data_IF_087373925177
#
_entry.id   IF_087373925177
#
_cell.length_a   1.000
_cell.length_b   1.000
_cell.length_c   1.000
_cell.angle_alpha   90.00
_cell.angle_beta   90.00
_cell.angle_gamma   90.00
#
_symmetry.space_group_name_H-M   'P 1'
#
loop_
_entity.id
_entity.type
_entity.pdbx_description
1 polymer ?
#
# COMPACT_ATOMS: atom_id res chain seq x y z
N UNK A 1 10.79 3.94 3.62
CA UNK A 1 9.35 3.22 4.28
C UNK A 1 8.65 2.05 3.20
N UNK A 2 8.88 1.32 3.23
CA UNK A 2 7.68 0.42 2.28
C UNK A 2 5.85 0.54 2.88
N UNK A 3 5.25 0.79 2.20
CA UNK A 3 3.48 0.34 2.04
C UNK A 3 3.26 -1.25 1.68
N UNK A 4 3.00 -1.77 2.12
CA UNK A 4 1.82 -3.41 2.11
C UNK A 4 0.83 -3.17 2.32
N UNK A 5 0.62 -4.39 1.52
CA UNK A 5 -1.40 -4.53 1.88
C UNK A 5 -1.26 -6.31 2.18
N UNK A 6 -1.76 -6.44 3.03
CA UNK A 6 -1.40 -7.89 3.44
C UNK A 6 -0.27 -9.19 3.34
N UNK A 7 1.14 -7.62 3.80
CA UNK A 7 2.39 -8.44 3.86
C UNK A 7 2.89 -8.55 2.19
N UNK A 8 2.34 -7.87 0.73
CA UNK A 8 2.16 -8.03 -0.24
C UNK A 8 2.64 -6.17 -1.04
N UNK A 9 3.65 -5.66 -1.65
CA UNK A 9 4.04 -4.61 -2.15
C UNK A 9 2.34 -3.94 -2.36
N UNK A 10 2.04 -2.44 -2.24
CA UNK A 10 1.05 -1.72 -2.57
C UNK A 10 0.67 -1.64 -3.87
N UNK A 11 1.47 -1.80 -4.59
CA UNK A 11 2.02 -1.79 -6.34
C UNK A 11 1.47 -0.38 -7.30
N UNK A 12 1.74 0.19 -5.89
CA UNK A 12 1.44 1.67 -6.87
C UNK A 12 2.92 2.45 -6.98
N UNK A 13 3.32 4.01 -7.68
CA UNK A 13 4.66 4.43 -7.93
C UNK A 13 4.76 5.76 -6.49
N UNK A 14 4.15 5.18 -5.03
CA UNK A 14 4.50 6.58 -4.46
C UNK A 14 5.77 6.53 -4.28
N UNK A 15 6.25 5.63 -4.40
CA UNK A 15 7.99 5.66 -4.00
C UNK A 15 8.62 6.19 -5.19
N UNK A 16 8.35 6.80 -6.10
CA UNK A 16 9.12 7.52 -7.62
C UNK A 16 9.17 9.09 -7.28
N UNK A 17 8.21 9.40 -6.67
CA UNK A 17 7.91 11.01 -6.28
C UNK A 17 6.78 11.39 -5.19
N UNK A 18 6.93 12.25 -4.06
CA UNK A 18 6.35 12.70 -2.98
C UNK A 18 4.71 12.93 -3.50
N UNK A 19 4.53 13.44 -4.76
CA UNK A 19 3.00 13.83 -5.22
C UNK A 19 2.23 12.71 -5.90
N UNK A 20 2.80 11.73 -5.65
CA UNK A 20 2.42 10.17 -5.89
C UNK A 20 1.73 9.67 -4.76
N UNK A 21 0.25 9.41 -5.12
CA UNK A 21 -0.71 9.11 -3.76
C UNK A 21 -0.46 7.35 -3.34
N UNK A 22 -0.36 7.03 -2.76
CA UNK A 22 -0.48 5.69 -1.99
C UNK A 22 -2.08 4.99 -1.74
N UNK A 23 -2.12 3.86 -3.01
CA UNK A 23 -3.05 3.28 -3.21
C UNK A 23 -3.67 2.53 -1.84
N UNK A 24 -3.35 2.39 -1.08
CA UNK A 24 -3.72 1.74 0.28
C UNK A 24 -5.21 2.20 1.27
N UNK A 25 -6.18 1.81 0.99
CA UNK A 25 -7.02 2.29 1.27
C UNK A 25 -6.93 1.75 3.06
N UNK A 26 -7.11 2.42 3.86
CA UNK A 26 -7.28 2.52 5.82
C UNK A 26 -8.17 2.47 6.24
N UNK A 27 -9.50 2.75 5.56
CA UNK A 27 -11.07 2.94 6.19
C UNK A 27 -11.34 1.50 6.08
N UNK A 28 -11.51 0.58 5.73
CA UNK A 28 -12.05 -0.95 5.31
C UNK A 28 -10.77 -1.84 6.03
N UNK A 29 -9.43 -1.33 6.40
CA UNK A 29 -8.62 -2.06 7.04
C UNK A 29 -8.78 -2.71 8.26
N UNK A 30 -8.31 -3.56 9.04
CA UNK A 30 -8.72 -4.46 10.34
C UNK A 30 -7.66 -4.04 10.97
N UNK A 31 -6.44 -3.97 10.66
CA UNK A 31 -5.41 -3.63 11.33
C UNK A 31 -3.82 -2.91 10.62
N UNK A 32 -3.39 -1.88 11.25
CA UNK A 32 -2.39 -1.05 10.58
C UNK A 32 -1.03 -1.47 11.28
N UNK A 33 -0.14 -2.65 11.07
CA UNK A 33 1.09 -2.73 11.57
C UNK A 33 2.38 -2.12 11.14
N UNK A 34 2.98 -1.46 11.69
CA UNK A 34 4.20 -1.21 11.50
C UNK A 34 5.67 -1.57 12.13
N UNK A 35 6.32 -2.57 11.17
CA UNK A 35 7.18 -3.40 11.28
C UNK A 35 8.70 -2.21 11.44
N UNK A 36 9.95 -2.79 12.45
CA UNK A 36 10.76 -1.87 12.65
C UNK A 36 11.79 -3.05 13.30
N UNK A 37 13.07 -3.00 12.77
CA UNK A 37 14.43 -3.58 12.98
C UNK A 37 14.44 -4.50 12.44
N UNK A 38 14.97 -5.88 12.97
CA UNK A 38 15.13 -7.04 11.90
C UNK A 38 14.04 -7.52 11.44
N UNK A 39 12.69 -7.67 11.91
CA UNK A 39 11.66 -8.15 11.17
C UNK A 39 11.73 -7.76 9.31
N UNK A 40 12.08 -5.85 9.27
CA UNK A 40 11.79 -5.46 7.94
C UNK A 40 12.29 -5.97 7.16
N UNK A 41 13.49 -6.69 7.56
CA UNK A 41 14.70 -7.80 6.69
C UNK A 41 13.46 -9.30 5.76
N UNK A 42 12.17 -9.43 6.15
CA UNK A 42 11.21 -10.47 5.54
C UNK A 42 10.73 -9.70 3.96
N UNK A 43 10.88 -8.33 4.27
CA UNK A 43 9.80 -7.46 3.11
C UNK A 43 11.46 -6.67 2.02
N UNK A 44 12.61 -6.98 2.24
CA UNK A 44 13.42 -6.83 1.11
C UNK A 44 14.11 -5.53 0.88
N UNK A 45 14.33 -5.16 -0.35
CA UNK A 45 14.79 -4.08 -0.47
C UNK A 45 13.54 -3.03 -0.55
N UNK A 46 14.15 -1.55 0.22
CA UNK A 46 12.74 -0.93 0.05
C UNK A 46 12.25 -0.65 1.66
N UNK A 47 12.53 -1.54 2.46
CA UNK A 47 11.95 -1.70 3.89
C UNK A 47 12.75 -1.30 4.92
N UNK A 48 14.26 -0.59 4.66
CA UNK A 48 15.36 -0.42 5.19
C UNK A 48 14.93 0.34 6.28
N UNK A 49 14.04 1.45 6.10
CA UNK A 49 13.33 2.58 6.94
C UNK A 49 11.95 2.06 7.69
N UNK A 50 11.54 0.82 7.50
CA UNK A 50 10.49 -0.03 8.31
C UNK A 50 9.39 -0.14 7.34
N UNK A 51 8.27 -0.83 7.66
CA UNK A 51 7.61 -1.33 6.75
C UNK A 51 6.21 -1.22 7.03
N UNK A 52 5.25 -0.24 7.09
CA UNK A 52 3.49 -0.46 7.22
C UNK A 52 2.74 -1.19 6.13
N UNK A 53 2.37 -2.35 7.08
CA UNK A 53 1.64 -3.14 6.40
C UNK A 53 -0.01 -2.67 6.81
N UNK A 54 -0.98 -2.50 5.64
CA UNK A 54 -2.13 -2.71 6.33
C UNK A 54 -3.07 -4.12 5.85
N UNK A 55 -3.51 -4.74 6.48
CA UNK A 55 -3.89 -6.06 7.13
C UNK A 55 -5.52 -5.60 6.62
N UNK A 56 -6.29 -6.56 5.80
CA UNK A 56 -8.07 -6.37 5.31
C UNK A 56 -8.20 -7.82 5.66
N UNK A 57 -9.79 -8.16 5.88
CA UNK A 57 -10.05 -9.18 6.18
C UNK A 57 -11.23 -10.17 5.11
N UNK A 58 -10.23 -9.61 3.51
CA UNK A 58 -11.14 -9.88 2.29
C UNK A 58 -10.98 -11.53 1.90
N UNK A 59 -9.77 -12.02 1.82
CA UNK A 59 -9.86 -13.19 2.38
C UNK A 59 -9.69 -13.63 3.63
N UNK A 60 -10.59 -14.26 4.36
CA UNK A 60 -11.03 -14.59 5.82
C UNK A 60 -10.13 -16.37 6.09
N UNK A 61 -9.40 -15.93 6.75
CA UNK A 61 -8.50 -17.11 7.64
C UNK A 61 -9.21 -18.37 8.88
N UNK A 62 -10.60 -17.48 9.08
CA UNK A 62 -12.13 -18.57 9.37
C UNK A 62 -12.84 -17.94 9.67
N UNK A 63 -14.36 -19.00 9.98
CA UNK A 63 -15.61 -18.68 9.98
C UNK A 63 -15.80 -17.45 11.61
N UNK A 64 -16.49 -16.38 10.74
CA UNK A 64 -17.09 -14.50 11.52
C UNK A 64 -17.99 -15.04 12.12
N UNK A 65 -19.06 -16.66 12.18
CA UNK A 65 -19.88 -17.00 13.22
C UNK A 65 -21.46 -16.66 12.76
N UNK A 66 -21.38 -16.45 11.05
CA UNK A 66 -23.04 -15.94 10.58
C UNK A 66 -22.80 -15.14 9.22
N UNK A 67 -22.88 -13.95 10.10
CA UNK A 67 -22.73 -12.93 9.42
C UNK A 67 -22.34 -12.27 9.75
N UNK A 68 -21.35 -10.82 9.65
CA UNK A 68 -21.19 -9.97 10.60
C UNK A 68 -20.94 -9.00 9.33
N UNK A 69 -20.95 -7.08 9.52
CA UNK A 69 -21.23 -6.18 8.58
C UNK A 69 -20.63 -5.11 9.84
N UNK A 70 -20.09 -3.93 8.73
CA UNK A 70 -19.82 -3.01 9.63
C UNK A 70 -20.24 -1.41 8.30
N UNK A 71 -20.23 -0.60 9.44
CA UNK A 71 -20.77 0.95 8.14
C UNK A 71 -19.87 2.14 9.19
N UNK A 72 -19.06 3.05 8.17
CA UNK A 72 -18.83 3.70 8.93
C UNK A 72 -19.11 4.98 7.93
N UNK A 73 -18.93 6.56 8.46
CA UNK A 73 -19.41 8.10 8.45
C UNK A 73 -18.23 8.31 8.90
N UNK A 74 -17.75 9.62 8.13
CA UNK A 74 -16.57 10.18 8.83
C UNK A 74 -16.50 11.42 7.88
N UNK A 75 -15.75 12.35 8.66
CA UNK A 75 -15.95 13.93 8.03
C UNK A 75 -14.83 14.67 9.14
N UNK A 76 -14.44 15.80 8.22
CA UNK A 76 -13.97 16.85 9.40
C UNK A 76 -14.26 18.21 8.41
N UNK A 77 -14.07 19.17 9.05
CA UNK A 77 -14.29 20.81 8.70
C UNK A 77 -13.02 20.99 8.38
N UNK A 78 -11.35 20.98 8.51
CA UNK A 78 -10.49 21.81 7.99
C UNK A 78 -10.41 21.22 6.01
N UNK A 79 -10.77 20.05 5.72
CA UNK A 79 -10.82 19.74 4.83
C UNK A 79 -12.51 19.85 3.59
N UNK A 80 -13.43 19.61 4.59
CA UNK A 80 -14.72 19.67 4.29
C UNK A 80 -15.13 18.29 4.02
N UNK A 81 -13.88 16.73 4.44
CA UNK A 81 -14.03 15.79 4.28
C UNK A 81 -15.01 15.13 4.51
N UNK A 82 -15.61 14.47 3.36
CA UNK A 82 -17.00 13.03 3.75
C UNK A 82 -16.33 12.41 3.02
N UNK A 83 -16.82 10.55 4.24
CA UNK A 83 -16.24 9.77 3.53
C UNK A 83 -17.52 8.44 4.13
N UNK A 84 -18.01 7.62 3.38
CA UNK A 84 -18.66 6.70 3.82
C UNK A 84 -17.85 5.25 3.38
N UNK A 85 -17.90 4.58 4.69
CA UNK A 85 -17.42 2.32 4.33
C UNK A 85 -18.77 1.54 4.55
N UNK A 86 -18.75 0.69 4.08
CA UNK A 86 -19.77 -0.46 4.29
C UNK A 86 -19.04 -1.61 4.08
N UNK A 87 -19.19 -2.64 4.66
CA UNK A 87 -18.81 -3.96 4.16
C UNK A 87 -19.76 -5.37 4.93
N UNK A 88 -19.50 -6.36 4.57
CA UNK A 88 -20.24 -7.64 4.84
C UNK A 88 -19.45 -9.02 4.43
N UNK A 89 -19.19 -9.69 5.59
CA UNK A 89 -18.73 -10.94 5.44
C UNK A 89 -19.70 -12.15 6.18
N UNK A 90 -19.70 -12.66 5.41
CA UNK A 90 -20.78 -14.15 5.84
C UNK A 90 -20.43 -15.44 5.34
N UNK A 91 -20.66 -16.44 6.14
CA UNK A 91 -20.35 -17.93 6.06
C UNK A 91 -21.31 -18.41 5.44
N UNK A 92 -21.17 -19.37 4.26
CA UNK A 92 -21.89 -20.57 3.79
C UNK A 92 -21.33 -21.60 3.49
N UNK A 93 -21.27 -22.61 4.64
CA UNK A 93 -20.93 -24.21 4.30
C UNK A 93 -19.59 -24.04 4.72
N UNK A 94 -18.82 -24.15 3.61
CA UNK A 94 -17.09 -24.09 3.98
C UNK A 94 -16.73 -22.71 3.58
N UNK A 95 -17.38 -22.30 3.07
CA UNK A 95 -17.32 -20.91 2.66
C UNK A 95 -17.18 -19.40 3.42
N UNK A 96 -16.63 -18.50 2.87
CA UNK A 96 -16.71 -16.94 3.60
C UNK A 96 -16.63 -16.20 2.42
N UNK A 97 -17.65 -15.31 2.38
CA UNK A 97 -17.61 -14.34 1.63
C UNK A 97 -17.79 -12.89 2.20
N UNK A 98 -16.78 -12.51 0.91
CA UNK A 98 -16.78 -10.79 2.35
C UNK A 98 -16.73 -9.84 0.67
N UNK A 99 -17.35 -8.78 1.18
CA UNK A 99 -18.08 -7.43 0.14
C UNK A 99 -17.42 -6.45 0.82
N UNK A 100 -16.61 -5.47 0.34
CA UNK A 100 -16.51 -3.91 1.01
C UNK A 100 -16.57 -2.89 0.03
N UNK A 101 -16.67 -1.70 0.44
CA UNK A 101 -16.96 -0.66 -0.54
C UNK A 101 -16.49 0.86 -0.13
N UNK A 102 -15.98 1.52 -0.14
CA UNK A 102 -16.11 3.29 0.16
C UNK A 102 -15.61 4.23 -0.71
N UNK A 103 -15.92 5.40 -0.19
CA UNK A 103 -16.21 6.63 -1.20
C UNK A 103 -15.74 7.78 0.05
N UNK A 104 -14.54 8.62 -0.76
CA UNK A 104 -14.48 9.75 0.16
C UNK A 104 -14.36 10.94 -1.30
N UNK A 105 -14.62 12.09 -0.31
CA UNK A 105 -14.69 13.74 -1.13
C UNK A 105 -14.11 14.65 -0.05
N UNK A 106 -13.04 15.25 -0.30
CA UNK A 106 -12.58 16.32 0.27
C UNK A 106 -12.61 17.72 -1.08
N UNK A 107 -12.52 18.63 -0.52
CA UNK A 107 -11.82 19.88 -0.65
C UNK A 107 -10.59 20.46 -0.73
N UNK A 108 -10.21 21.15 -0.70
CA UNK A 108 -8.95 21.80 -0.12
C UNK A 108 -8.86 21.80 1.73
N UNK A 109 -8.09 21.62 1.49
CA UNK A 109 -7.74 21.60 3.41
C UNK A 109 -7.05 23.08 4.06
N UNK A 110 -7.70 23.12 5.29
CA UNK A 110 -7.46 24.61 6.17
C UNK A 110 -6.09 24.39 6.49
N UNK A 111 -4.86 25.42 6.59
CA UNK A 111 -3.89 25.64 7.56
C UNK A 111 -3.94 26.61 8.18
N UNK A 112 -2.72 26.54 8.90
CA UNK A 112 -2.40 27.64 9.77
C UNK A 112 -1.72 29.12 9.11
N UNK A 113 -2.33 30.12 8.98
CA UNK A 113 -1.97 31.15 7.54
C UNK A 113 -0.44 30.82 7.53
N UNK A 114 -0.17 31.06 6.45
CA UNK A 114 1.54 31.26 5.88
C UNK A 114 1.44 32.39 4.57
N UNK A 115 2.87 31.78 3.63
CA UNK A 115 2.92 32.57 2.56
C UNK A 115 3.17 31.86 1.94
N UNK A 116 2.41 32.06 0.74
CA UNK A 116 2.22 31.40 -0.73
C UNK A 116 3.61 31.99 -1.68
N UNK A 117 3.72 31.00 -2.68
CA UNK A 117 4.98 31.17 -3.77
C UNK A 117 4.85 32.83 -3.67
N UNK A 118 3.83 33.30 -4.29
CA UNK A 118 3.74 34.41 -4.90
C UNK A 118 3.42 35.94 -3.20
N UNK A 119 3.81 35.31 -2.72
CA UNK A 119 4.36 36.06 -1.42
C UNK A 119 2.65 36.62 -0.68
N UNK A 120 1.83 35.80 -0.89
CA UNK A 120 0.16 36.28 -0.53
C UNK A 120 0.07 35.48 0.98
N UNK A 121 -0.78 35.55 2.08
CA UNK A 121 -0.69 35.28 3.26
C UNK A 121 -2.31 34.56 3.33
N UNK A 122 -1.94 33.45 3.17
CA UNK A 122 -2.99 32.31 2.63
C UNK A 122 -3.48 31.59 4.11
N UNK A 123 -4.74 30.63 4.00
CA UNK A 123 -5.24 30.43 4.85
C UNK A 123 -5.35 28.68 4.60
N UNK A 124 -5.23 28.45 3.69
CA UNK A 124 -6.07 27.02 2.51
C UNK A 124 -4.49 26.60 1.50
N UNK A 125 -4.64 25.45 0.94
CA UNK A 125 -3.71 24.76 0.80
C UNK A 125 -4.26 24.67 -0.69
N UNK A 126 -4.18 25.59 -1.89
CA UNK A 126 -5.02 25.41 -3.01
C UNK A 126 -4.67 24.00 -3.45
N UNK A 127 -5.63 23.50 -4.59
CA UNK A 127 -5.44 22.25 -5.11
C UNK A 127 -5.10 20.86 -4.17
N UNK A 128 -5.37 20.97 -2.84
CA UNK A 128 -5.30 19.77 -2.12
C UNK A 128 -6.50 18.91 -2.26
N UNK A 129 -7.43 18.81 -3.25
CA UNK A 129 -8.74 18.23 -2.89
C UNK A 129 -8.64 16.60 -3.02
N UNK A 130 -9.42 15.72 -3.23
CA UNK A 130 -9.61 14.60 -2.63
C UNK A 130 -10.99 13.90 -2.87
N UNK A 131 -10.65 13.01 -4.16
CA UNK A 131 -12.20 12.10 -4.61
C UNK A 131 -11.62 10.28 -4.71
N UNK A 132 -11.97 9.92 -3.66
CA UNK A 132 -11.70 8.59 -3.69
C UNK A 132 -13.12 7.73 -3.35
N UNK A 133 -12.77 6.38 -4.45
CA UNK A 133 -13.78 5.41 -4.36
C UNK A 133 -13.05 3.99 -4.77
N UNK A 134 -14.02 2.64 -4.33
CA UNK A 134 -13.43 1.79 -4.28
C UNK A 134 -14.34 0.55 -3.88
N UNK A 135 -14.41 -0.50 -4.73
CA UNK A 135 -15.16 -1.93 -4.01
C UNK A 135 -14.16 -2.93 -4.24
N UNK A 136 -14.33 -3.88 -3.32
CA UNK A 136 -14.09 -5.50 -2.99
C UNK A 136 -14.50 -6.45 -3.01
N UNK A 137 -13.61 -6.94 -3.63
CA UNK A 137 -14.70 -8.43 -3.35
C UNK A 137 -13.78 -10.04 -2.78
N UNK A 138 -14.11 -10.61 -2.04
CA UNK A 138 -13.47 -11.82 -1.80
C UNK A 138 -14.46 -13.33 -1.32
N UNK A 139 -13.49 -14.38 -1.66
CA UNK A 139 -14.19 -15.74 -0.98
C UNK A 139 -12.56 -16.69 -0.60
N UNK A 140 -12.87 -17.39 0.31
CA UNK A 140 -12.83 -18.22 1.30
C UNK A 140 -13.03 -19.53 1.01
N UNK A 141 -12.46 -20.69 0.97
CA UNK A 141 -12.97 -21.54 0.98
C UNK A 141 -12.02 -22.69 2.62
N UNK A 142 -12.46 -23.03 3.42
CA UNK A 142 -11.96 -22.97 4.38
C UNK A 142 -12.08 -24.86 4.88
N UNK A 143 -10.71 -25.33 5.08
CA UNK A 143 -10.51 -26.72 5.09
C UNK A 143 -10.19 -27.24 6.89
N UNK A 144 -10.36 -28.26 7.15
CA UNK A 144 -9.91 -28.88 8.68
C UNK A 144 -8.03 -28.01 9.15
N UNK A 145 -7.49 -28.20 8.23
CA UNK A 145 -6.15 -27.91 8.32
C UNK A 145 -5.87 -26.49 7.82
N UNK A 146 -6.77 -25.91 7.23
CA UNK A 146 -6.02 -24.25 6.51
C UNK A 146 -7.16 -23.94 5.73
N UNK A 147 -6.65 -23.01 4.99
CA UNK A 147 -7.72 -21.94 4.32
C UNK A 147 -7.01 -21.81 2.28
N UNK A 148 -7.71 -21.32 1.71
CA UNK A 148 -7.34 -20.67 0.09
C UNK A 148 -8.65 -19.51 0.13
N UNK A 149 -8.29 -18.46 -0.36
CA UNK A 149 -9.00 -17.53 -0.58
C UNK A 149 -8.66 -16.80 -1.95
N UNK A 150 -9.86 -16.05 -2.54
CA UNK A 150 -9.25 -15.13 -3.41
C UNK A 150 -10.22 -13.65 -3.11
N UNK A 151 -9.10 -12.50 -3.52
CA UNK A 151 -9.94 -11.77 -3.81
C UNK A 151 -9.45 -10.71 -5.13
N UNK A 152 -10.54 -9.49 -5.61
CA UNK A 152 -10.07 -8.82 -6.16
C UNK A 152 -10.90 -7.66 -5.54
N UNK A 153 -10.25 -6.45 -6.19
CA UNK A 153 -10.56 -5.30 -5.49
C UNK A 153 -10.52 -4.13 -6.67
N UNK A 154 -11.30 -3.01 -6.69
CA UNK A 154 -11.04 -1.89 -7.85
C UNK A 154 -10.89 -0.60 -6.92
N UNK A 155 -9.95 0.55 -7.14
CA UNK A 155 -9.95 1.36 -6.35
C UNK A 155 -9.74 2.81 -7.62
N UNK A 156 -10.23 3.76 -7.26
CA UNK A 156 -10.33 5.15 -8.52
C UNK A 156 -9.96 6.57 -7.11
N UNK A 157 -8.98 6.97 -7.83
CA UNK A 157 -8.94 8.33 -7.14
C UNK A 157 -8.13 9.42 -8.14
N UNK A 158 -8.74 10.40 -7.70
CA UNK A 158 -8.27 12.25 -7.91
C UNK A 158 -8.24 12.90 -6.80
N UNK A 159 -7.15 13.42 -7.38
CA UNK A 159 -6.18 14.37 -6.30
C UNK A 159 -5.78 15.60 -7.06
N UNK A 160 -5.47 16.58 -5.84
CA UNK A 160 -4.84 17.42 -6.73
C UNK A 160 -3.67 18.21 -6.23
N UNK A 161 -2.67 18.43 -7.55
CA UNK A 161 -1.00 18.55 -6.86
C UNK A 161 -0.56 19.77 -6.13
N UNK A 162 -0.81 20.14 -4.77
CA UNK A 162 -0.77 21.44 -4.62
C UNK A 162 1.14 22.07 -5.02
N UNK A 163 1.34 23.35 -5.43
CA UNK A 163 2.54 23.74 -5.89
C UNK A 163 2.88 23.72 -7.12
N UNK A 164 2.12 22.90 -7.89
CA UNK A 164 2.51 23.08 -8.87
C UNK A 164 2.20 24.54 -9.71
N UNK A 165 2.45 25.68 -9.85
CA UNK A 165 2.19 26.44 -10.47
C UNK A 165 3.59 26.55 -11.65
N UNK A 166 3.07 26.33 -13.31
CA UNK A 166 3.85 27.05 -14.44
C UNK A 166 3.86 28.44 -14.23
N UNK A 167 4.55 28.74 -13.57
CA UNK A 167 4.75 30.25 -14.54
C UNK A 167 4.62 30.40 -15.76
N UNK A 168 3.56 30.52 -16.88
CA UNK A 168 3.52 31.11 -18.39
C UNK A 168 3.73 32.16 -17.92
N UNK A 169 5.13 32.44 -18.52
CA UNK A 169 5.66 33.83 -19.48
C UNK A 169 4.70 34.58 -20.09
N UNK A 170 3.44 35.24 -19.83
CA UNK A 170 2.47 35.74 -20.33
C UNK A 170 3.60 36.49 -21.39
N UNK A 171 3.54 36.24 -22.62
CA UNK A 171 3.45 37.52 -23.51
C UNK A 171 2.23 38.14 -24.00
N UNK A 172 2.47 39.54 -23.52
CA UNK A 172 1.15 40.03 -23.56
C UNK A 172 1.20 40.12 -25.35
N UNK A 173 -0.37 40.20 -24.83
CA UNK A 173 -1.55 40.07 -26.29
C UNK A 173 -2.58 40.55 -25.94
N UNK A 174 -3.08 42.05 -25.58
CA UNK A 174 -4.35 42.50 -25.43
C UNK A 174 -5.07 41.76 -26.16
N UNK A 175 -6.02 41.51 -26.15
CA UNK A 175 -7.69 40.98 -26.75
C UNK A 175 -8.59 41.03 -25.93
N UNK A 176 -9.25 42.19 -26.01
CA UNK A 176 -10.96 42.24 -25.08
C UNK A 176 -11.81 41.69 -26.35
N UNK A 177 -12.07 40.67 -25.10
CA UNK A 177 -13.59 39.78 -25.35
C UNK A 177 -14.27 39.53 -23.63
N UNK A 178 -15.69 40.16 -23.94
CA UNK A 178 -16.34 39.52 -22.75
C UNK A 178 -17.12 38.73 -23.03
N UNK A 179 -17.15 37.51 -22.78
CA UNK A 179 -18.12 36.48 -22.90
C UNK A 179 -18.22 36.45 -21.33
N UNK A 180 -19.34 36.26 -21.01
CA UNK A 180 -20.09 36.25 -19.66
C UNK A 180 -20.99 34.26 -20.27
N UNK A 181 -19.85 33.60 -19.50
CA UNK A 181 -20.68 32.50 -18.94
C UNK A 181 -20.82 31.81 -17.75
N UNK A 182 -21.88 31.72 -17.17
CA UNK A 182 -21.98 31.28 -15.57
C UNK A 182 -21.64 29.44 -16.11
N UNK A 183 -20.31 29.09 -15.76
CA UNK A 183 -19.82 27.98 -15.52
C UNK A 183 -20.01 27.77 -13.84
N UNK A 184 -20.78 26.45 -13.76
CA UNK A 184 -20.98 25.36 -12.54
C UNK A 184 -19.70 25.34 -12.31
N UNK A 185 -18.98 25.73 -11.49
CA UNK A 185 -17.94 25.47 -10.33
C UNK A 185 -17.54 23.70 -10.63
N UNK A 186 -16.69 23.52 -11.47
CA UNK A 186 -15.84 22.40 -11.74
C UNK A 186 -15.07 22.68 -11.22
N UNK A 187 -14.22 21.90 -10.26
CA UNK A 187 -13.06 22.04 -9.83
C UNK A 187 -11.85 21.98 -10.52
N UNK A 188 -10.75 22.94 -9.90
CA UNK A 188 -9.13 22.96 -10.33
C UNK A 188 -9.01 23.72 -11.88
N UNK A 189 -8.43 24.83 -11.60
CA UNK A 189 -7.48 25.79 -12.49
C UNK A 189 -6.29 25.07 -12.30
N UNK A 190 -5.51 24.19 -11.01
CA UNK A 190 -4.38 23.65 -11.17
C UNK A 190 -4.36 22.03 -11.52
N UNK A 191 -2.92 21.75 -12.05
CA UNK A 191 -2.88 20.44 -12.28
C UNK A 191 -3.33 19.09 -11.05
N UNK A 192 -3.89 18.52 -12.00
CA UNK A 192 -4.03 16.65 -10.73
C UNK A 192 -3.85 15.57 -11.29
N UNK A 193 -3.89 14.53 -10.20
CA UNK A 193 -3.83 12.90 -10.75
C UNK A 193 -4.94 12.61 -10.83
N UNK A 194 -5.46 11.69 -11.81
CA UNK A 194 -6.69 10.57 -12.34
C UNK A 194 -5.88 9.15 -12.03
N UNK A 195 -6.00 8.39 -11.18
CA UNK A 195 -5.78 6.49 -10.98
C UNK A 195 -6.62 6.21 -10.79
N UNK A 196 -6.40 4.73 -11.49
CA UNK A 196 -6.96 3.70 -11.18
C UNK A 196 -6.06 2.52 -10.82
N UNK A 197 -6.41 1.71 -9.69
CA UNK A 197 -5.96 0.23 -9.16
C UNK A 197 -6.66 -0.86 -9.86
N UNK A 198 -6.62 -1.83 -10.15
CA UNK A 198 -6.97 -3.46 -10.45
C UNK A 198 -6.15 -4.32 -9.15
N UNK A 199 -6.77 -4.93 -8.61
CA UNK A 199 -6.00 -5.83 -7.33
C UNK A 199 -6.08 -7.56 -7.73
N UNK A 200 -6.16 -7.87 -7.64
CA UNK A 200 -5.82 -9.53 -7.40
C UNK A 200 -5.24 -9.97 -6.31
N UNK A 201 -5.23 -10.86 -5.56
CA UNK A 201 -5.01 -11.56 -4.09
C UNK A 201 -5.77 -12.67 -3.91
N UNK A 202 -4.36 -13.48 -3.50
CA UNK A 202 -4.89 -14.98 -3.49
C UNK A 202 -4.19 -15.31 -1.99
N UNK A 203 -4.66 -16.10 -1.17
CA UNK A 203 -3.92 -15.99 0.16
C UNK A 203 -3.78 -17.57 0.24
N UNK A 204 -3.30 -18.45 1.00
CA UNK A 204 -3.71 -20.14 1.31
C UNK A 204 -2.99 -20.39 2.62
N UNK A 205 -3.27 -20.95 3.62
CA UNK A 205 -2.74 -21.12 4.98
C UNK A 205 -2.46 -22.58 5.36
N UNK A 206 -1.22 -23.48 5.46
CA UNK A 206 -1.83 -24.68 5.93
C UNK A 206 -1.32 -24.99 6.91
N UNK A 207 -1.95 -25.35 8.38
CA UNK A 207 -1.93 -25.59 9.37
C UNK A 207 -0.78 -26.85 9.78
N UNK A 208 -0.07 -27.02 10.42
CA UNK A 208 0.79 -28.28 10.93
C UNK A 208 0.65 -29.02 9.58
N UNK A 209 1.46 -28.76 8.35
CA UNK A 209 1.53 -29.87 7.36
C UNK A 209 2.70 -30.77 7.49
N UNK A 210 3.16 -30.37 8.54
CA UNK A 210 4.55 -31.54 9.39
C UNK A 210 4.87 -31.09 9.96
N UNK A 211 5.20 -32.48 10.99
CA UNK A 211 5.94 -32.48 12.32
C UNK A 211 7.33 -31.01 12.22
N UNK A 212 7.58 -30.67 11.77
CA UNK A 212 8.73 -29.79 11.11
C UNK A 212 8.31 -28.19 11.05
N UNK A 213 6.77 -28.06 10.54
CA UNK A 213 6.29 -26.83 9.76
C UNK A 213 5.01 -26.59 10.98
N UNK A 214 4.88 -25.58 11.79
CA UNK A 214 3.90 -25.24 12.69
C UNK A 214 2.59 -24.43 11.39
N UNK A 215 3.55 -23.64 10.25
CA UNK A 215 2.21 -22.81 8.94
C UNK A 215 3.29 -23.03 7.57
N UNK A 216 2.66 -23.29 7.01
CA UNK A 216 2.61 -22.77 5.49
C UNK A 216 2.09 -21.75 5.00
N UNK A 217 2.01 -20.62 4.60
CA UNK A 217 1.56 -19.49 4.41
C UNK A 217 1.87 -19.17 2.67
N UNK A 218 1.06 -19.14 1.59
CA UNK A 218 0.86 -19.21 0.45
C UNK A 218 0.38 -17.49 0.06
N UNK A 219 0.86 -16.19 -0.05
CA UNK A 219 0.31 -15.02 -0.79
C UNK A 219 0.84 -14.93 -2.05
N UNK A 220 0.15 -14.50 -3.04
CA UNK A 220 0.12 -13.72 -4.24
C UNK A 220 -0.35 -12.92 -4.22
N UNK A 221 0.13 -11.33 -5.45
CA UNK A 221 -0.45 -10.18 -5.85
C UNK A 221 -0.64 -10.21 -7.26
N UNK A 222 -1.34 -9.75 -8.04
CA UNK A 222 -1.10 -9.44 -9.24
C UNK A 222 -1.66 -8.07 -9.02
N UNK A 223 -1.05 -6.99 -9.32
CA UNK A 223 -1.37 -5.16 -9.31
C UNK A 223 -1.65 -4.80 -11.18
N UNK A 224 -2.16 -4.18 -11.09
CA UNK A 224 -2.64 -3.38 -12.50
C UNK A 224 -2.93 -1.58 -11.97
N UNK A 225 -2.30 -0.63 -12.25
CA UNK A 225 -1.98 0.38 -11.67
C UNK A 225 -1.65 1.44 -12.86
N UNK A 226 -2.79 2.67 -13.06
CA UNK A 226 -1.99 3.69 -13.87
C UNK A 226 -2.81 4.82 -13.29
N UNK A 227 -1.72 5.80 -13.07
CA UNK A 227 -2.28 7.13 -12.98
C UNK A 227 -1.72 8.28 -14.25
N UNK A 228 -2.50 9.20 -14.18
CA UNK A 228 -2.46 10.52 -15.23
C UNK A 228 -2.24 11.42 -14.59
N UNK A 229 -1.43 12.29 -15.24
CA UNK A 229 -1.03 13.82 -14.30
C UNK A 229 -1.95 14.85 -15.70
N UNK A 230 -3.08 15.24 -15.08
CA UNK A 230 -3.92 16.05 -15.93
C UNK A 230 -3.69 18.03 -15.85
N UNK A 231 -3.24 18.70 -16.89
CA UNK A 231 -3.20 19.63 -16.44
C UNK A 231 -3.60 20.45 -17.83
N UNK A 232 -4.91 21.54 -17.28
CA UNK A 232 -5.42 22.35 -18.20
C UNK A 232 -6.48 21.54 -19.14
N UNK A 233 -6.93 19.89 -18.52
CA UNK A 233 -7.60 19.01 -19.36
C UNK A 233 -6.71 18.16 -19.93
N UNK A 234 -5.65 18.41 -20.15
CA UNK A 234 -4.86 17.44 -20.98
C UNK A 234 -4.36 16.22 -20.57
N UNK A 235 -3.94 15.38 -20.80
CA UNK A 235 -2.74 14.24 -20.04
C UNK A 235 -1.48 14.67 -20.12
N UNK A 236 -1.09 14.95 -19.47
CA UNK A 236 0.67 15.83 -19.35
C UNK A 236 1.56 14.17 -19.39
N UNK A 237 0.98 13.83 -18.84
CA UNK A 237 2.26 12.31 -18.21
C UNK A 237 1.42 11.45 -18.02
N UNK A 238 1.41 10.23 -18.19
CA UNK A 238 0.99 9.03 -17.65
C UNK A 238 1.83 7.95 -16.95
N UNK A 239 1.68 7.21 -15.96
CA UNK A 239 2.29 6.82 -15.08
C UNK A 239 1.80 5.08 -15.54
N UNK A 240 2.29 3.78 -15.57
CA UNK A 240 1.66 2.16 -15.47
C UNK A 240 2.53 1.73 -14.45
N UNK A 241 1.97 0.71 -13.77
CA UNK A 241 2.93 -0.38 -13.44
C UNK A 241 1.86 -1.85 -13.15
N UNK A 242 2.68 -2.33 -13.82
CA UNK A 242 2.27 -4.15 -13.65
C UNK A 242 3.26 -4.78 -12.87
N UNK A 243 2.04 -5.47 -11.93
CA UNK A 243 2.97 -6.24 -10.88
C UNK A 243 2.61 -7.85 -10.63
N UNK A 244 3.26 -8.59 -10.21
CA UNK A 244 3.04 -9.82 -9.87
C UNK A 244 4.26 -10.19 -8.70
N UNK A 245 3.59 -10.62 -7.76
CA UNK A 245 3.86 -11.01 -6.47
C UNK A 245 4.17 -12.43 -5.90
N UNK A 246 4.90 -13.30 -5.68
CA UNK A 246 4.45 -14.53 -4.67
C UNK A 246 5.31 -14.04 -3.55
N UNK A 247 4.71 -14.10 -2.60
CA UNK A 247 5.76 -14.92 -1.30
C UNK A 247 4.98 -16.48 -0.71
N UNK A 248 6.05 -16.98 -0.49
CA UNK A 248 5.69 -18.38 0.07
C UNK A 248 6.31 -18.39 1.64
N UNK A 249 5.89 -18.76 3.01
CA UNK A 249 6.30 -18.57 4.09
C UNK A 249 6.35 -19.71 4.89
N UNK A 250 7.17 -20.32 5.86
CA UNK A 250 6.90 -21.65 6.66
C UNK A 250 7.42 -21.34 8.06
N UNK A 251 6.60 -21.57 8.97
CA UNK A 251 6.65 -21.23 10.41
C UNK A 251 7.46 -22.33 10.62
N UNK A 252 8.57 -22.76 10.95
CA UNK A 252 8.85 -24.15 11.87
C UNK A 252 8.82 -23.94 13.18
N UNK A 253 8.96 -25.66 13.78
CA UNK A 253 8.83 -25.77 14.88
C UNK A 253 9.76 -25.04 15.48
N UNK A 254 9.41 -24.98 17.10
CA UNK A 254 10.52 -24.92 17.89
C UNK A 254 12.33 -25.55 17.93
N UNK A 255 13.29 -25.27 17.36
CA UNK A 255 14.30 -26.51 17.06
C UNK A 255 15.81 -25.76 18.14
N UNK A 256 15.94 -26.62 19.24
CA UNK A 256 16.99 -25.78 20.12
C UNK A 256 16.09 -24.47 20.96
N UNK A 257 15.02 -24.47 20.91
CA UNK A 257 14.13 -23.43 21.74
C UNK A 257 14.61 -22.08 20.92
N UNK A 258 14.61 -22.19 19.60
CA UNK A 258 14.40 -20.90 18.29
C UNK A 258 13.52 -21.30 17.66
N UNK A 259 12.93 -20.23 17.47
CA UNK A 259 11.30 -20.28 16.38
C UNK A 259 11.91 -19.12 15.26
N UNK A 260 10.63 -19.63 14.14
CA UNK A 260 11.05 -18.85 13.36
C UNK A 260 10.34 -19.07 12.07
N UNK A 261 10.82 -18.26 10.87
CA UNK A 261 9.79 -18.64 9.68
C UNK A 261 10.85 -18.23 8.37
N UNK A 262 11.08 -19.32 7.34
CA UNK A 262 11.56 -19.44 6.16
C UNK A 262 11.03 -18.90 4.94
N UNK A 263 11.40 -18.33 3.95
CA UNK A 263 10.90 -18.73 3.01
C UNK A 263 10.99 -17.86 1.63
N UNK A 264 10.46 -17.82 0.20
CA UNK A 264 10.63 -17.15 -0.53
C UNK A 264 10.05 -16.33 -1.29
N UNK A 265 10.10 -15.45 -1.64
CA UNK A 265 9.61 -14.31 -2.93
C UNK A 265 10.00 -13.85 -3.82
N UNK A 266 9.17 -13.78 -4.73
CA UNK A 266 9.29 -13.47 -6.44
C UNK A 266 9.02 -12.47 -6.47
N UNK A 267 9.12 -11.32 -7.32
CA UNK A 267 8.07 -10.29 -7.58
C UNK A 267 9.04 -10.27 -9.04
N UNK A 268 8.03 -9.72 -9.71
CA UNK A 268 8.38 -9.22 -11.30
C UNK A 268 7.41 -7.99 -11.76
N UNK A 269 7.81 -6.97 -12.28
CA UNK A 269 7.22 -5.68 -12.20
C UNK A 269 7.58 -4.81 -13.53
N UNK A 270 6.90 -4.59 -14.09
CA UNK A 270 6.88 -3.42 -15.47
C UNK A 270 6.13 -2.26 -14.90
N UNK A 271 7.06 -0.91 -15.12
CA UNK A 271 6.67 0.32 -14.82
C UNK A 271 6.98 0.64 -16.10
N UNK A 272 5.88 1.66 -16.57
CA UNK A 272 6.27 2.63 -17.52
C UNK A 272 5.87 4.20 -17.46
N UNK A 273 6.75 5.28 -17.87
CA UNK A 273 6.16 6.40 -17.52
C UNK A 273 6.05 7.25 -19.06
N UNK A 274 5.30 7.70 -19.91
CA UNK A 274 4.68 8.73 -21.21
C UNK A 274 4.52 9.53 -20.78
N UNK A 275 5.29 11.19 -21.50
CA UNK A 275 4.93 11.96 -21.02
C UNK A 275 5.97 13.18 -20.83
N UNK A 276 5.59 14.52 -20.94
CA UNK A 276 6.55 15.54 -20.88
C UNK A 276 6.96 15.48 -19.65
N UNK A 277 7.13 14.97 -18.54
CA UNK A 277 7.70 14.99 -17.42
C UNK A 277 7.80 13.28 -16.90
N UNK A 278 7.80 12.33 -18.08
CA UNK A 278 8.38 11.34 -17.74
C UNK A 278 10.26 11.11 -17.66
N UNK A 279 10.53 11.63 -16.29
CA UNK A 279 11.69 11.54 -15.97
C UNK A 279 12.69 10.29 -16.11
N UNK A 280 11.65 9.41 -15.74
CA UNK A 280 12.08 8.13 -15.76
C UNK A 280 12.12 6.99 -16.78
N UNK A 281 12.65 6.45 -17.45
CA UNK A 281 12.54 5.48 -18.77
C UNK A 281 11.88 4.07 -17.96
N UNK A 282 11.05 3.65 -18.96
CA UNK A 282 10.33 2.12 -18.67
C UNK A 282 11.37 1.27 -18.67
N UNK A 283 10.73 0.57 -17.32
CA UNK A 283 11.73 -0.43 -16.40
C UNK A 283 10.73 -2.07 -15.84
N UNK A 284 11.69 -3.05 -16.24
CA UNK A 284 11.34 -4.06 -15.58
C UNK A 284 12.47 -4.68 -14.21
N UNK A 285 11.87 -4.73 -13.55
CA UNK A 285 12.31 -5.57 -12.11
C UNK A 285 11.92 -7.02 -12.11
N UNK A 286 12.91 -7.49 -12.10
CA UNK A 286 12.68 -9.19 -11.24
C UNK A 286 13.41 -9.19 -10.40
N UNK A 287 12.41 -10.21 -8.84
CA UNK A 287 13.50 -10.60 -7.99
C UNK A 287 13.11 -12.07 -7.44
N UNK A 288 14.05 -12.67 -7.13
CA UNK A 288 13.97 -13.72 -6.29
C UNK A 288 14.59 -13.62 -5.26
N UNK A 289 13.64 -14.15 -3.95
CA UNK A 289 14.78 -13.82 -2.46
C UNK A 289 14.35 -15.12 -2.00
N UNK A 290 15.62 -15.39 -1.18
CA UNK A 290 15.51 -16.35 0.15
C UNK A 290 15.61 -15.70 1.48
N UNK A 291 14.78 -15.98 2.45
CA UNK A 291 15.13 -15.49 3.43
C UNK A 291 14.42 -16.49 4.49
N UNK A 292 15.74 -15.85 5.74
CA UNK A 292 15.07 -16.73 7.10
C UNK A 292 15.30 -15.91 8.14
N UNK A 293 14.42 -15.78 9.11
CA UNK A 293 14.29 -14.94 10.71
C UNK A 293 13.88 -16.45 11.61
N UNK A 294 14.93 -16.12 12.56
CA UNK A 294 15.10 -16.19 13.64
C UNK A 294 14.68 -15.73 14.90
N UNK A 295 13.74 -16.32 15.85
CA UNK A 295 13.82 -15.93 17.29
C UNK A 295 13.98 -16.52 18.42
N UNK A 296 14.55 -16.33 19.26
CA UNK A 296 14.72 -16.97 21.11
C UNK A 296 14.54 -16.26 22.03
N UNK A 297 13.27 -16.75 22.76
CA UNK A 297 13.38 -16.00 24.09
C UNK A 297 14.09 -16.76 25.52
N UNK A 298 15.05 -16.15 25.63
CA UNK A 298 15.62 -16.91 26.94
C UNK A 298 15.57 -15.72 28.18
N UNK A 299 14.92 -16.65 29.43
CA UNK A 299 14.44 -15.62 30.52
C UNK A 299 13.59 -14.22 30.49
N UNK A 300 15.03 -13.10 30.17
CA UNK A 300 14.40 -11.54 29.80
C UNK A 300 15.26 -10.96 28.64
N UNK A 301 15.90 -11.97 27.87
CA UNK A 301 16.09 -11.78 26.52
C UNK A 301 15.04 -12.01 25.52
N UNK A 302 15.21 -11.70 24.43
CA UNK A 302 14.64 -12.07 23.28
C UNK A 302 15.59 -12.04 22.32
N UNK A 303 15.80 -12.23 21.68
CA UNK A 303 16.92 -12.70 20.50
C UNK A 303 16.11 -12.37 19.31
N UNK A 304 16.89 -11.77 17.96
CA UNK A 304 16.14 -11.94 16.84
C UNK A 304 17.80 -11.87 15.47
N UNK A 305 17.34 -12.98 14.85
CA UNK A 305 18.41 -13.01 13.75
C UNK A 305 18.30 -13.43 12.25
N UNK A 306 18.03 -12.61 11.52
CA UNK A 306 17.79 -12.53 9.99
C UNK A 306 19.34 -12.38 9.10
N UNK A 307 18.36 -13.41 7.82
CA UNK A 307 18.90 -13.10 6.67
C UNK A 307 18.11 -13.23 5.62
N UNK A 308 18.96 -12.64 4.58
CA UNK A 308 18.24 -12.66 3.69
C UNK A 308 19.40 -12.53 1.90
N UNK A 309 19.06 -13.66 1.12
CA UNK A 309 19.53 -13.41 -0.23
C UNK A 309 18.83 -13.19 -1.29
N UNK A 310 18.52 -11.95 -2.24
CA UNK A 310 18.58 -11.77 -3.07
C UNK A 310 19.06 -11.82 -4.75
N UNK A 311 18.12 -11.96 -5.80
CA UNK A 311 18.50 -12.14 -6.88
C UNK A 311 18.02 -11.68 -7.86
N UNK A 312 18.47 -10.03 -8.49
CA UNK A 312 17.81 -9.03 -8.61
C UNK A 312 18.19 -8.47 -9.92
N UNK A 313 17.21 -8.51 -10.72
CA UNK A 313 17.45 -7.91 -12.35
C UNK A 313 16.42 -6.83 -12.71
N UNK A 314 17.56 -5.58 -13.24
CA UNK A 314 16.24 -4.43 -13.64
C UNK A 314 17.24 -4.10 -14.86
N UNK A 315 15.98 -4.51 -15.97
CA UNK A 315 16.53 -4.12 -16.68
C UNK A 315 17.17 -5.68 -17.89
N UNK A 316 18.97 -4.98 -17.63
CA UNK A 316 20.02 -5.57 -18.36
C UNK A 316 20.44 -5.64 -17.28
N UNK A 317 20.28 -5.16 -16.15
CA UNK A 317 21.76 -5.24 -14.95
C UNK A 317 21.21 -5.90 -14.21
N UNK A 318 22.16 -7.36 -13.33
CA UNK A 318 22.26 -7.78 -12.05
C UNK A 318 22.81 -7.88 -10.71
N UNK A 319 22.18 -7.70 -9.74
CA UNK A 319 22.48 -7.83 -8.70
C UNK A 319 22.64 -8.63 -7.93
N UNK A 320 23.16 -9.25 -6.45
CA UNK A 320 22.60 -10.34 -5.46
C UNK A 320 23.06 -10.01 -4.69
N UNK A 321 22.22 -8.38 -3.90
CA UNK A 321 22.42 -8.53 -2.14
C UNK A 321 22.16 -9.74 -1.56
N UNK A 322 23.11 -9.25 -0.32
CA UNK A 322 22.74 -10.19 0.92
C UNK A 322 22.82 -9.23 2.22
N UNK A 323 21.84 -9.40 2.67
CA UNK A 323 21.22 -8.87 3.89
C UNK A 323 21.14 -9.70 5.13
N UNK A 324 21.83 -8.88 6.43
CA UNK A 324 21.56 -9.95 7.78
C UNK A 324 20.93 -9.02 8.73
N UNK A 325 20.12 -9.18 9.39
CA UNK A 325 20.29 -8.58 10.82
C UNK A 325 20.54 -9.01 11.84
N UNK A 326 20.05 -8.55 13.23
CA UNK A 326 20.56 -8.52 14.79
C UNK A 326 19.62 -8.19 15.38
N UNK A 327 18.84 -8.16 16.06
CA UNK A 327 18.14 -7.14 17.25
C UNK A 327 18.37 -8.25 18.97
N UNK A 328 18.43 -7.55 19.44
CA UNK A 328 18.41 -7.97 21.24
C UNK A 328 17.20 -7.03 21.80
N UNK A 329 16.38 -7.63 23.08
CA UNK A 329 15.20 -7.24 23.27
C UNK A 329 15.73 -7.34 24.64
N UNK A 330 16.03 -6.85 26.25
CA UNK A 330 15.96 -6.86 27.19
C UNK A 330 14.97 -6.40 28.10
N UNK A 331 13.68 -6.99 28.74
CA UNK A 331 13.02 -6.89 29.34
C UNK A 331 13.47 -6.67 30.85
N UNK A 332 13.51 -5.58 31.51
CA UNK A 332 14.04 -5.29 33.35
C UNK A 332 13.35 -5.54 34.01
N UNK A 333 12.53 -5.18 33.54
CA UNK A 333 11.09 -5.43 34.23
C UNK A 333 9.51 -5.07 33.60
N UNK A 334 8.43 -5.76 34.66
CA UNK A 334 7.24 -5.33 33.86
C UNK A 334 6.59 -3.96 33.06
N UNK A 335 7.59 -3.12 33.59
CA UNK A 335 7.88 -1.22 33.19
C UNK A 335 8.46 -1.03 31.91
N UNK A 336 9.49 -1.58 32.38
CA UNK A 336 11.45 -1.20 31.18
C UNK A 336 11.85 -2.11 30.30
N UNK A 337 11.77 -1.49 28.70
CA UNK A 337 11.90 -2.90 27.89
C UNK A 337 13.23 -2.27 27.19
N UNK A 338 14.64 -2.31 26.92
CA UNK A 338 15.54 -2.18 26.19
C UNK A 338 16.03 -3.41 24.84
N UNK A 339 15.72 -2.30 24.03
CA UNK A 339 16.09 -2.78 22.72
C UNK A 339 17.31 -2.10 21.80
N UNK A 340 18.29 -3.26 21.19
CA UNK A 340 19.31 -2.73 20.32
C UNK A 340 19.28 -3.72 19.15
#
# INVERSE_FOLDING_TARGET
VKITQNGLDSGDVSRGSPDHAVTTETSVAEQIEVFRGPATLLYGSGAIGGVVNVVDNRIAKDFVGGVRGFYGLGGDTASNRREMTAGVTADHEQSVWHFDAFTRHSGDYDAPTFINEEGESVSSVENSFIDAQGANVGVSYLFESGYLGVSYGRMEQQYGIPGHSHHDHDHDHDHDHAHDHAHEATHAEGPYADLWQNRVQVHGGWNNPSAAFKQVELRYGFTDYQHQEIEHGVAGTTFGNRQHELRLTATHEAWQGWTGALGYHFFDQEQTAAGAEAYTPDSTTRKHAAFWLLEKEHQQLNWQLGARVEDVQVNERSFTPVSASFGVTYSMNDAWLLSA
#
